data_IF_744219982744
#
_entry.id   IF_744219982744
#
_cell.length_a   1.000
_cell.length_b   1.000
_cell.length_c   1.000
_cell.angle_alpha   90.00
_cell.angle_beta   90.00
_cell.angle_gamma   90.00
#
_symmetry.space_group_name_H-M   'P 1'
#
loop_
_entity.id
_entity.type
_entity.pdbx_description
1 polymer ?
#
# COMPACT_ATOMS: atom_id res chain seq x y z
N UNK A 1 -12.71 16.95 15.13
CA UNK A 1 -12.42 15.24 15.22
C UNK A 1 -11.68 14.73 13.98
N UNK A 2 -10.34 14.33 13.82
CA UNK A 2 -9.23 14.46 12.56
C UNK A 2 -9.68 13.06 12.23
N UNK A 3 -9.79 13.11 10.35
CA UNK A 3 -9.98 12.19 9.95
C UNK A 3 -8.63 11.53 9.18
N UNK A 4 -8.60 10.24 8.66
CA UNK A 4 -7.09 10.17 8.14
C UNK A 4 -7.91 9.58 6.94
N UNK A 5 -7.18 9.96 5.48
CA UNK A 5 -6.96 9.54 4.26
C UNK A 5 -6.16 8.37 3.99
N UNK A 6 -6.74 7.64 3.41
CA UNK A 6 -5.86 6.30 3.19
C UNK A 6 -5.13 6.11 2.21
N UNK A 7 -4.33 5.57 1.80
CA UNK A 7 -3.18 5.01 0.34
C UNK A 7 -4.70 4.98 -0.88
N UNK A 8 -5.55 4.50 -1.04
CA UNK A 8 -6.90 3.75 -1.08
C UNK A 8 -8.18 5.17 -1.65
N UNK A 9 -7.80 6.28 -1.20
CA UNK A 9 -8.53 7.53 -1.13
C UNK A 9 -9.65 7.59 -0.04
N UNK A 10 -8.97 5.98 1.19
CA UNK A 10 -10.77 6.13 1.95
C UNK A 10 -10.14 6.75 3.43
N UNK A 11 -11.53 7.38 3.28
CA UNK A 11 -11.16 8.36 4.71
C UNK A 11 -11.96 7.56 5.56
N UNK A 12 -11.16 7.49 7.02
CA UNK A 12 -11.68 6.87 8.03
C UNK A 12 -11.12 7.82 9.11
N UNK A 13 -12.03 7.55 10.56
CA UNK A 13 -12.10 8.02 11.82
C UNK A 13 -9.98 7.79 12.25
N UNK A 14 -9.88 8.89 13.19
CA UNK A 14 -8.16 8.86 13.67
C UNK A 14 -8.60 8.14 14.90
N UNK A 15 -7.59 7.13 15.16
CA UNK A 15 -7.84 6.31 16.45
C UNK A 15 -6.20 6.71 17.05
N UNK A 16 -6.16 7.39 17.93
CA UNK A 16 -4.46 7.04 18.38
C UNK A 16 -3.73 5.58 18.78
N UNK A 17 -4.98 5.02 19.33
CA UNK A 17 -4.78 3.38 19.89
C UNK A 17 -3.72 2.41 19.01
N UNK A 18 -3.96 3.32 17.20
CA UNK A 18 -3.35 2.42 16.28
C UNK A 18 -2.06 3.00 16.09
N UNK A 19 -1.59 3.89 16.45
CA UNK A 19 -0.48 4.47 16.35
C UNK A 19 0.09 3.78 17.75
N UNK A 20 -0.28 3.71 18.81
CA UNK A 20 0.64 2.84 20.05
C UNK A 20 0.90 1.42 19.65
N UNK A 21 -0.04 0.79 18.70
CA UNK A 21 0.07 -0.80 18.58
C UNK A 21 0.88 -1.32 17.48
N UNK A 22 0.76 0.14 16.08
CA UNK A 22 2.09 -0.03 15.61
C UNK A 22 3.74 0.01 16.09
N UNK A 23 3.94 0.84 17.14
CA UNK A 23 4.70 1.40 17.60
C UNK A 23 5.35 -0.03 18.69
N UNK A 24 4.54 -0.56 19.24
CA UNK A 24 4.38 -1.60 20.35
C UNK A 24 4.96 -2.44 19.44
N UNK A 25 4.35 -2.96 18.36
CA UNK A 25 4.76 -3.83 17.09
C UNK A 25 6.26 -4.05 16.73
N UNK A 26 6.83 -2.51 16.24
CA UNK A 26 8.04 -1.96 16.05
C UNK A 26 8.96 -2.44 17.44
N UNK A 27 8.76 -2.39 18.29
CA UNK A 27 9.09 -3.06 19.52
C UNK A 27 9.46 -4.72 19.83
N UNK A 28 8.35 -4.99 19.23
CA UNK A 28 8.29 -6.70 19.62
C UNK A 28 9.40 -6.94 18.74
N UNK A 29 9.29 -6.11 17.18
CA UNK A 29 10.35 -7.02 16.48
C UNK A 29 11.65 -6.69 16.51
N UNK A 30 12.45 -6.16 17.72
CA UNK A 30 13.66 -5.84 17.96
C UNK A 30 13.82 -7.07 19.46
N UNK A 31 12.91 -7.34 19.39
CA UNK A 31 12.67 -8.11 21.14
C UNK A 31 13.08 -7.51 22.13
N UNK A 32 12.62 -5.78 22.19
CA UNK A 32 12.61 -5.17 23.37
C UNK A 32 10.76 -4.98 23.95
N UNK A 33 10.87 -5.22 25.16
CA UNK A 33 9.47 -4.55 25.49
C UNK A 33 9.58 -3.14 26.05
N UNK A 34 8.48 -2.76 26.14
CA UNK A 34 7.83 -1.20 26.77
C UNK A 34 7.34 -1.33 27.72
N UNK A 35 7.24 -0.35 28.57
CA UNK A 35 6.14 0.22 29.75
C UNK A 35 5.29 0.73 28.69
N UNK A 36 3.35 0.36 28.90
CA UNK A 36 2.71 0.51 28.16
C UNK A 36 2.55 2.95 28.40
N UNK A 37 3.18 3.09 29.55
CA UNK A 37 3.27 4.32 29.50
C UNK A 37 3.71 5.45 28.72
N UNK A 38 5.05 4.31 27.87
CA UNK A 38 5.97 4.90 27.03
C UNK A 38 5.61 5.13 25.88
N UNK A 39 4.60 3.41 25.56
CA UNK A 39 3.88 3.73 24.00
C UNK A 39 3.27 4.69 23.59
N UNK A 40 1.81 5.16 25.22
CA UNK A 40 1.17 6.29 25.31
C UNK A 40 1.67 7.76 24.78
N UNK A 41 3.11 8.21 25.18
CA UNK A 41 3.66 8.74 25.45
C UNK A 41 4.52 9.11 24.21
N UNK A 42 4.66 8.34 23.45
CA UNK A 42 5.48 8.24 21.59
C UNK A 42 4.11 8.50 20.75
N UNK A 43 2.78 7.62 21.20
CA UNK A 43 2.02 8.23 20.40
C UNK A 43 1.37 9.72 20.63
N UNK A 44 1.32 10.05 21.44
CA UNK A 44 1.21 11.46 21.66
C UNK A 44 1.99 12.65 21.03
N UNK A 45 3.35 12.16 21.22
CA UNK A 45 4.41 13.36 20.50
C UNK A 45 4.30 12.83 19.38
N UNK A 46 3.93 11.92 18.18
CA UNK A 46 3.14 11.76 17.35
C UNK A 46 1.70 12.32 16.94
N UNK A 47 1.17 11.97 17.35
CA UNK A 47 0.34 13.29 16.94
C UNK A 47 0.32 14.62 17.19
N UNK A 48 1.33 15.10 18.31
CA UNK A 48 1.65 16.49 18.49
C UNK A 48 2.35 17.04 16.90
N UNK A 49 3.21 15.97 16.70
CA UNK A 49 4.06 16.68 15.16
C UNK A 49 3.32 16.75 13.99
N UNK A 50 2.67 15.43 13.79
CA UNK A 50 1.52 15.57 12.49
C UNK A 50 0.47 16.61 12.67
N UNK A 51 -0.02 17.33 13.84
CA UNK A 51 -0.59 18.57 13.94
C UNK A 51 -1.10 19.41 13.05
N UNK A 52 0.85 20.00 12.66
CA UNK A 52 0.63 21.12 11.81
C UNK A 52 0.55 20.70 10.80
N UNK A 53 0.52 19.30 9.80
CA UNK A 53 0.00 18.63 8.96
C UNK A 53 -1.41 18.50 8.36
N UNK A 54 -1.97 18.80 9.73
CA UNK A 54 -4.08 18.92 8.97
C UNK A 54 -4.27 19.77 8.37
N UNK A 55 -5.15 19.17 7.21
CA UNK A 55 -5.74 20.36 6.35
C UNK A 55 -7.28 19.94 6.54
N UNK A 56 -8.03 20.95 6.36
CA UNK A 56 -9.95 20.64 6.56
C UNK A 56 -9.89 19.52 7.56
N UNK A 57 -9.17 19.48 8.50
CA UNK A 57 -9.66 17.93 9.39
C UNK A 57 -8.80 16.38 8.72
N UNK A 58 -8.31 16.86 7.70
CA UNK A 58 -7.46 15.47 7.12
C UNK A 58 -6.34 15.33 7.31
N UNK A 59 -5.83 14.52 7.63
CA UNK A 59 -4.65 13.82 7.52
C UNK A 59 -4.07 12.88 6.65
N UNK A 60 -3.06 12.64 5.72
CA UNK A 60 -2.67 11.40 5.11
C UNK A 60 -2.05 10.35 6.00
N UNK A 61 -2.20 9.01 5.86
CA UNK A 61 -1.91 8.25 6.59
C UNK A 61 -0.28 7.95 6.49
N UNK A 62 0.37 8.36 5.29
CA UNK A 62 1.83 8.65 5.53
C UNK A 62 2.49 9.94 6.11
N UNK A 63 1.86 10.43 6.27
CA UNK A 63 2.28 11.89 7.13
C UNK A 63 2.52 11.60 9.02
N UNK A 64 0.98 10.69 8.93
CA UNK A 64 1.31 9.96 10.36
C UNK A 64 2.73 8.96 10.41
N UNK A 65 3.02 8.08 9.14
CA UNK A 65 3.90 6.89 9.18
C UNK A 65 5.21 7.97 9.41
N UNK A 66 5.28 9.14 8.69
CA UNK A 66 6.52 9.46 8.77
C UNK A 66 7.00 10.12 9.68
N UNK A 67 6.06 10.43 10.72
CA UNK A 67 5.60 11.45 11.86
C UNK A 67 6.33 10.29 13.03
N UNK A 68 5.80 9.06 13.26
CA UNK A 68 6.12 8.17 13.65
C UNK A 68 7.61 7.35 13.79
N UNK A 69 8.14 7.06 12.46
CA UNK A 69 9.51 7.07 12.16
C UNK A 69 10.56 8.71 13.02
N UNK A 70 9.80 9.65 12.75
CA UNK A 70 10.94 10.65 13.18
C UNK A 70 10.72 10.83 14.78
N UNK A 71 9.78 10.68 15.09
CA UNK A 71 9.32 10.67 16.77
C UNK A 71 10.25 9.57 17.39
N UNK A 72 10.23 8.23 16.27
CA UNK A 72 11.17 7.19 17.35
C UNK A 72 12.59 7.24 17.05
N UNK A 73 13.39 7.83 16.20
CA UNK A 73 14.34 8.02 15.81
C UNK A 73 15.04 9.61 16.81
N UNK A 74 14.36 10.34 17.16
CA UNK A 74 14.05 11.45 18.20
C UNK A 74 14.72 11.13 19.52
N UNK A 75 13.73 9.94 19.71
CA UNK A 75 13.33 9.59 21.15
C UNK A 75 15.03 8.57 21.78
N UNK A 76 15.85 8.38 20.44
CA UNK A 76 16.70 7.17 20.73
C UNK A 76 16.30 5.84 20.27
N UNK A 77 15.41 5.59 19.95
CA UNK A 77 14.89 4.21 19.05
C UNK A 77 15.25 3.89 18.08
N UNK A 78 16.39 4.17 17.26
CA UNK A 78 16.41 4.40 15.85
C UNK A 78 16.60 2.58 15.46
N UNK A 79 16.55 1.78 16.17
CA UNK A 79 16.69 -0.01 15.51
C UNK A 79 14.77 -0.23 15.29
N UNK A 80 14.08 0.08 16.83
CA UNK A 80 12.77 0.44 16.58
C UNK A 80 12.44 0.93 15.22
N UNK A 81 12.93 2.48 14.74
CA UNK A 81 12.68 3.04 13.76
C UNK A 81 12.64 2.34 12.45
N UNK A 82 13.73 1.78 12.40
CA UNK A 82 14.60 0.92 11.34
C UNK A 82 13.22 -0.11 11.55
N UNK A 83 13.25 -1.11 12.25
CA UNK A 83 12.16 -2.21 12.44
C UNK A 83 10.77 -1.76 11.49
N UNK A 84 10.32 -0.20 11.94
CA UNK A 84 8.82 0.16 11.59
C UNK A 84 8.97 0.45 10.27
N UNK A 85 9.95 0.98 9.65
CA UNK A 85 9.95 0.99 8.15
C UNK A 85 10.51 -0.03 7.82
N UNK A 86 11.10 -1.10 7.85
CA UNK A 86 10.86 -2.19 7.09
C UNK A 86 9.58 -3.42 6.94
N UNK A 87 8.62 -2.91 8.08
CA UNK A 87 7.56 -3.46 8.38
C UNK A 87 6.49 -2.52 7.11
N UNK A 88 7.05 -1.60 7.25
CA UNK A 88 5.57 -0.69 6.23
C UNK A 88 6.22 -1.26 5.16
N UNK A 89 7.31 -1.38 4.37
CA UNK A 89 7.64 -1.74 3.30
C UNK A 89 7.48 -3.15 2.97
N UNK A 90 7.63 -3.63 3.50
CA UNK A 90 6.92 -5.28 3.56
C UNK A 90 5.37 -5.64 3.14
N UNK A 91 4.81 -4.47 3.99
CA UNK A 91 3.00 -4.75 4.02
C UNK A 91 2.74 -3.63 2.56
N UNK A 92 3.55 -3.06 2.00
CA UNK A 92 3.45 -2.06 0.67
C UNK A 92 3.91 -3.06 -0.45
N UNK A 93 4.89 -4.19 -0.06
CA UNK A 93 4.75 -5.19 -0.95
C UNK A 93 3.66 -5.92 -1.12
N UNK A 94 3.54 -6.71 -0.23
CA UNK A 94 2.04 -7.68 0.32
C UNK A 94 0.79 -7.26 -0.68
N UNK A 95 0.55 -5.74 -0.31
CA UNK A 95 -0.73 -5.15 -0.94
C UNK A 95 -0.44 -5.02 -2.28
N UNK A 96 0.72 -4.57 -3.16
CA UNK A 96 0.98 -4.87 -4.07
C UNK A 96 0.66 -5.89 -5.04
N UNK A 97 1.02 -6.50 -4.36
CA UNK A 97 1.18 -8.51 -4.79
C UNK A 97 -0.34 -8.21 -5.04
N UNK A 98 -1.22 -8.35 -3.79
CA UNK A 98 -3.05 -8.57 -3.65
C UNK A 98 -3.51 -7.71 -4.66
N UNK A 99 -3.29 -6.49 -5.27
CA UNK A 99 -4.05 -5.77 -6.08
C UNK A 99 -3.78 -6.46 -7.52
N UNK A 100 -2.40 -7.00 -7.46
CA UNK A 100 -1.88 -7.38 -9.03
C UNK A 100 -2.43 -8.93 -9.34
N UNK A 101 -3.06 -9.77 -7.93
CA UNK A 101 -3.57 -10.67 -8.03
C UNK A 101 -5.14 -10.45 -8.13
N UNK A 102 -5.88 -9.52 -8.15
CA UNK A 102 -6.99 -9.05 -8.32
C UNK A 102 -7.34 -8.50 -9.90
N UNK A 103 -6.29 -7.48 -9.96
CA UNK A 103 -6.44 -7.16 -11.07
C UNK A 103 -6.63 -8.20 -12.48
N UNK A 104 -5.56 -9.56 -12.09
CA UNK A 104 -5.41 -10.30 -13.22
C UNK A 104 -6.58 -11.68 -13.14
N UNK A 105 -7.78 -11.28 -11.80
CA UNK A 105 -8.61 -12.36 -11.73
C UNK A 105 -9.89 -11.52 -12.51
N UNK A 106 -9.57 -10.43 -12.70
CA UNK A 106 -10.81 -9.28 -13.55
C UNK A 106 -10.66 -9.51 -15.12
N UNK A 107 -9.00 -9.17 -15.13
CA UNK A 107 -8.52 -9.86 -16.94
C UNK A 107 -8.90 -10.97 -17.08
N UNK A 108 -9.09 -11.95 -16.96
CA UNK A 108 -9.29 -13.47 -16.80
C UNK A 108 -11.22 -13.50 -17.17
N UNK A 109 -11.96 -13.06 -16.16
CA UNK A 109 -13.26 -12.75 -16.45
C UNK A 109 -13.66 -12.19 -17.35
N UNK A 110 -12.71 -10.56 -17.46
CA UNK A 110 -12.98 -10.05 -18.79
C UNK A 110 -13.09 -10.78 -19.78
N UNK A 111 -12.04 -11.68 -20.14
CA UNK A 111 -11.95 -12.54 -21.52
C UNK A 111 -12.77 -13.34 -21.27
N UNK A 112 -13.18 -13.89 -20.69
CA UNK A 112 -14.41 -14.74 -20.34
C UNK A 112 -15.71 -14.30 -20.94
N UNK A 113 -15.98 -13.12 -20.48
CA UNK A 113 -17.15 -12.53 -20.87
C UNK A 113 -17.13 -11.49 -21.99
N UNK A 114 -16.31 -11.58 -22.69
CA UNK A 114 -16.61 -11.14 -24.13
C UNK A 114 -16.91 -11.89 -25.42
N UNK A 115 -18.50 -11.32 -25.39
CA UNK A 115 -19.58 -12.56 -25.85
C UNK A 115 -19.99 -11.58 -27.08
N UNK A 116 -18.92 -10.84 -27.83
CA UNK A 116 -19.42 -10.17 -29.08
C UNK A 116 -19.13 -10.85 -30.42
N UNK A 117 -20.22 -11.53 -30.45
CA UNK A 117 -20.65 -12.50 -31.77
C UNK A 117 -19.80 -11.98 -32.98
N UNK A 118 -19.67 -10.33 -33.11
CA UNK A 118 -18.62 -10.11 -34.70
C UNK A 118 -17.27 -10.50 -33.95
N UNK A 119 -16.81 -10.82 -32.82
CA UNK A 119 -15.31 -11.13 -33.25
C UNK A 119 -14.75 -12.40 -33.49
N UNK A 120 -15.82 -13.26 -33.24
CA UNK A 120 -16.02 -15.01 -33.46
C UNK A 120 -15.86 -15.16 -34.92
N UNK A 121 -16.15 -14.37 -35.80
CA UNK A 121 -16.14 -14.70 -37.22
C UNK A 121 -14.39 -14.90 -37.78
N UNK A 122 -13.42 -13.27 -37.12
CA UNK A 122 -11.86 -13.27 -37.84
C UNK A 122 -11.08 -13.47 -36.89
N UNK A 123 -11.38 -14.23 -35.62
CA UNK A 123 -10.11 -13.76 -35.07
C UNK A 123 -10.09 -16.00 -34.34
N UNK A 124 -9.36 -16.72 -35.10
CA UNK A 124 -8.55 -17.99 -34.48
C UNK A 124 -7.93 -17.71 -33.42
N UNK A 125 -7.14 -16.66 -32.86
CA UNK A 125 -6.30 -16.50 -31.40
C UNK A 125 -7.22 -16.10 -30.22
N UNK A 126 -8.75 -15.10 -30.46
CA UNK A 126 -9.26 -14.78 -29.26
C UNK A 126 -10.23 -15.41 -28.33
N UNK A 127 -10.34 -16.49 -28.59
CA UNK A 127 -11.25 -17.98 -27.98
C UNK A 127 -10.38 -19.17 -27.28
N UNK A 128 -9.15 -19.04 -27.53
CA UNK A 128 -8.19 -19.91 -27.90
C UNK A 128 -7.48 -20.16 -26.51
N UNK A 129 -6.66 -21.51 -26.15
CA UNK A 129 -6.48 -21.57 -24.76
C UNK A 129 -5.38 -20.75 -25.57
N UNK A 130 -4.42 -20.73 -26.61
CA UNK A 130 -3.03 -19.99 -26.43
C UNK A 130 -3.37 -18.87 -26.22
N UNK A 131 -4.70 -17.78 -27.21
CA UNK A 131 -5.00 -16.67 -26.63
C UNK A 131 -4.91 -16.17 -25.59
N UNK A 132 -5.64 -16.96 -24.08
CA UNK A 132 -5.78 -16.73 -22.94
C UNK A 132 -4.22 -16.84 -22.20
N UNK A 133 -3.27 -17.27 -22.25
CA UNK A 133 -2.09 -17.85 -22.45
C UNK A 133 -1.43 -16.29 -22.57
N UNK A 134 -1.10 -16.16 -23.88
CA UNK A 134 -0.61 -14.66 -24.59
C UNK A 134 -1.01 -13.50 -24.02
N UNK A 135 -2.49 -13.20 -23.44
CA UNK A 135 -3.26 -12.44 -22.68
C UNK A 135 -2.58 -12.55 -21.13
N UNK A 136 -2.82 -13.72 -20.77
CA UNK A 136 -2.10 -13.71 -19.42
C UNK A 136 -0.99 -13.01 -19.18
N UNK A 137 0.04 -13.98 -20.05
CA UNK A 137 1.47 -13.72 -19.96
C UNK A 137 2.04 -11.93 -20.46
N UNK A 138 0.95 -11.59 -21.33
CA UNK A 138 1.12 -10.05 -21.69
C UNK A 138 1.05 -9.11 -20.27
N UNK A 139 -0.14 -9.83 -19.54
CA UNK A 139 -0.45 -8.53 -18.48
C UNK A 139 0.59 -9.08 -17.26
N UNK A 140 1.08 -10.31 -16.92
CA UNK A 140 1.90 -10.42 -15.91
C UNK A 140 3.15 -9.42 -16.24
N UNK A 141 3.83 -9.45 -17.38
CA UNK A 141 4.92 -9.17 -17.80
C UNK A 141 4.83 -7.58 -17.46
N UNK A 142 3.67 -7.02 -18.32
CA UNK A 142 3.48 -5.47 -18.22
C UNK A 142 3.75 -4.85 -16.57
N UNK A 143 2.82 -5.82 -15.67
CA UNK A 143 2.61 -6.01 -14.90
C UNK A 143 4.19 -5.47 -13.75
N UNK A 144 4.83 -6.67 -14.21
CA UNK A 144 5.98 -6.87 -13.48
C UNK A 144 7.52 -5.48 -13.89
N UNK A 145 6.99 -5.27 -15.39
CA UNK A 145 7.90 -3.97 -15.87
C UNK A 145 7.04 -2.88 -15.13
N UNK A 146 6.08 -2.02 -15.09
CA UNK A 146 5.57 -1.39 -14.04
C UNK A 146 5.61 -1.08 -12.73
N UNK A 147 6.26 -2.08 -12.12
CA UNK A 147 6.35 -2.33 -10.83
C UNK A 147 8.01 -2.00 -10.38
N UNK A 148 8.21 -2.96 -11.43
CA UNK A 148 10.25 -3.38 -11.00
C UNK A 148 10.92 -2.45 -11.65
N UNK A 149 10.94 -2.45 -13.00
CA UNK A 149 11.65 -2.29 -14.08
C UNK A 149 11.62 -0.50 -14.23
N UNK A 150 10.76 -0.15 -14.94
CA UNK A 150 10.15 1.74 -15.16
C UNK A 150 10.09 2.55 -13.33
N UNK A 151 10.56 3.67 -13.68
CA UNK A 151 10.41 4.66 -12.46
C UNK A 151 9.11 4.54 -12.66
N UNK A 152 8.71 5.51 -11.59
CA UNK A 152 7.39 5.72 -11.16
C UNK A 152 6.28 6.35 -11.80
N UNK A 153 7.75 7.51 -11.96
CA UNK A 153 6.40 8.58 -13.26
C UNK A 153 6.04 8.03 -14.45
N UNK A 154 6.87 6.82 -14.96
CA UNK A 154 6.51 6.50 -16.49
C UNK A 154 4.92 5.36 -15.95
N UNK A 155 5.29 4.90 -15.01
CA UNK A 155 4.58 3.44 -14.27
C UNK A 155 3.25 4.43 -13.97
N UNK A 156 3.25 5.46 -13.85
CA UNK A 156 1.97 6.13 -13.61
C UNK A 156 1.16 6.91 -14.71
N UNK A 157 2.42 7.61 -15.80
CA UNK A 157 1.76 7.74 -16.71
C UNK A 157 0.69 7.09 -18.07
N UNK A 158 1.41 5.45 -17.72
CA UNK A 158 1.22 4.38 -18.49
C UNK A 158 -0.21 4.21 -17.78
N UNK A 159 -0.78 4.40 -16.90
CA UNK A 159 -1.73 3.58 -16.11
C UNK A 159 -2.87 4.70 -16.29
N UNK A 160 -2.40 6.32 -16.63
CA UNK A 160 -3.70 7.19 -16.19
C UNK A 160 -3.54 7.39 -18.30
N UNK A 161 -3.26 6.80 -19.17
CA UNK A 161 -3.44 6.95 -20.33
C UNK A 161 -4.59 6.09 -20.79
#
# INVERSE_FOLDING_TARGET
MYRVTKRDGSITEFHIAKIGNAITRAFEAVGRQQHPSVIELLALRVTAEFEPKIKDELVAVEDIQDCVEKVLSEAGYADVAKAYILYRKQREKVRNVGSALLNYKDLVDNYLQINDWRVKENSTVTYSVGGLILSNSGAITANYWLSEIYDAEIAQAHRNA
#
